data_IF_724761490754
#
_entry.id   IF_724761490754
#
_cell.length_a   1.000
_cell.length_b   1.000
_cell.length_c   1.000
_cell.angle_alpha   90.00
_cell.angle_beta   90.00
_cell.angle_gamma   90.00
#
_symmetry.space_group_name_H-M   'P 1'
#
loop_
_entity.id
_entity.type
_entity.pdbx_description
1 polymer ?
#
# COMPACT_ATOMS: atom_id res chain seq x y z
N UNK A 1 -3.87 14.87 8.02
CA UNK A 1 -3.15 16.16 7.46
C UNK A 1 -3.04 15.67 5.58
N UNK A 2 -2.67 16.48 4.72
CA UNK A 2 -2.68 16.86 3.83
C UNK A 2 -1.69 16.50 2.83
N UNK A 3 -1.54 15.79 2.25
CA UNK A 3 -0.26 14.81 1.40
C UNK A 3 0.64 16.24 0.61
N UNK A 4 1.74 16.54 0.26
CA UNK A 4 1.80 17.68 -0.55
C UNK A 4 1.94 17.49 -2.43
N UNK A 5 1.49 16.51 -2.41
CA UNK A 5 1.24 15.79 -3.57
C UNK A 5 -0.20 15.32 -3.95
N UNK A 6 -0.73 14.95 -5.29
CA UNK A 6 -1.63 14.28 -5.63
C UNK A 6 -1.61 12.39 -5.32
N UNK A 7 -2.50 11.81 -5.43
CA UNK A 7 -2.51 10.49 -5.36
C UNK A 7 -2.23 9.78 -6.57
N UNK A 8 -1.14 9.22 -6.21
CA UNK A 8 -0.47 8.52 -8.03
C UNK A 8 0.25 9.17 -8.30
N UNK A 9 0.71 10.28 -8.30
CA UNK A 9 1.72 11.44 -8.82
C UNK A 9 2.97 11.27 -8.79
N UNK A 10 4.28 10.88 -8.88
CA UNK A 10 5.92 10.87 -8.90
C UNK A 10 5.19 12.39 -7.72
N UNK A 11 6.25 12.74 -7.08
CA UNK A 11 6.55 13.69 -6.12
C UNK A 11 7.59 14.35 -6.86
N UNK A 12 7.57 15.81 -7.12
CA UNK A 12 7.90 16.55 -7.86
C UNK A 12 9.57 16.50 -7.41
N UNK A 13 9.99 16.44 -5.84
CA UNK A 13 11.26 16.31 -5.27
C UNK A 13 12.12 14.94 -5.42
N UNK A 14 11.25 14.11 -6.47
CA UNK A 14 11.63 12.87 -6.17
C UNK A 14 12.69 12.72 -7.61
N UNK A 15 13.73 12.46 -7.12
CA UNK A 15 15.33 11.81 -8.56
C UNK A 15 15.33 10.73 -8.74
N UNK A 16 16.48 10.32 -9.14
CA UNK A 16 17.14 8.95 -9.81
C UNK A 16 17.43 8.74 -8.70
N UNK A 17 17.97 9.47 -7.75
CA UNK A 17 19.03 8.73 -6.29
C UNK A 17 17.86 8.66 -4.95
N UNK A 18 16.78 9.36 -5.18
CA UNK A 18 15.53 9.76 -4.29
C UNK A 18 15.33 11.47 -4.33
N UNK A 19 14.89 11.27 -2.70
CA UNK A 19 14.45 12.68 -2.41
C UNK A 19 15.26 13.44 -2.87
N UNK A 20 15.34 14.74 -3.23
CA UNK A 20 16.07 15.78 -3.61
C UNK A 20 15.85 16.76 -2.09
N UNK A 21 14.77 16.83 -1.50
CA UNK A 21 14.51 17.66 0.00
C UNK A 21 14.99 16.21 1.46
N UNK A 22 15.32 15.27 1.04
CA UNK A 22 15.44 14.42 2.27
C UNK A 22 15.31 14.68 3.95
N UNK A 23 16.33 15.71 3.69
CA UNK A 23 16.62 16.52 4.86
C UNK A 23 15.39 17.19 5.88
N UNK A 24 14.97 18.38 4.42
CA UNK A 24 13.98 18.79 4.87
C UNK A 24 12.65 18.15 4.22
N UNK A 25 12.42 16.95 4.39
CA UNK A 25 11.13 16.72 4.12
C UNK A 25 9.97 17.03 4.82
N UNK A 26 9.19 17.43 4.57
CA UNK A 26 7.73 17.63 5.55
C UNK A 26 7.18 16.72 6.46
N UNK A 27 6.64 16.89 7.06
CA UNK A 27 6.34 16.10 8.60
C UNK A 27 5.70 15.04 8.10
N UNK A 28 4.18 14.80 6.96
CA UNK A 28 3.75 13.41 6.20
C UNK A 28 5.10 12.68 5.85
N UNK A 29 6.14 12.95 5.02
CA UNK A 29 7.31 12.47 4.59
C UNK A 29 8.13 11.46 5.72
N UNK A 30 8.21 12.54 6.48
CA UNK A 30 8.91 12.31 7.86
C UNK A 30 8.54 11.00 8.33
N UNK A 31 7.22 10.70 9.13
CA UNK A 31 6.63 9.86 10.08
C UNK A 31 6.19 8.92 9.38
N UNK A 32 6.03 8.42 8.17
CA UNK A 32 5.40 7.17 7.46
C UNK A 32 6.79 6.40 7.61
N UNK A 33 6.33 5.22 7.97
CA UNK A 33 7.00 4.03 8.04
C UNK A 33 5.72 2.57 7.03
N UNK A 34 6.58 2.76 6.07
CA UNK A 34 6.23 1.16 5.61
C UNK A 34 5.88 0.13 6.73
N UNK A 35 4.98 -1.26 6.81
CA UNK A 35 5.06 -2.46 7.55
C UNK A 35 6.66 -2.78 8.11
N UNK A 36 6.88 -3.18 6.59
CA UNK A 36 8.51 -4.03 6.85
C UNK A 36 9.46 -2.81 7.90
N UNK A 37 9.56 -1.71 7.75
CA UNK A 37 10.65 -0.76 8.45
C UNK A 37 10.17 -0.64 9.71
N UNK A 38 8.73 -0.38 9.97
CA UNK A 38 7.95 -0.49 11.49
C UNK A 38 8.22 -1.90 11.80
N UNK A 39 8.41 -2.47 11.44
CA UNK A 39 8.55 -4.21 12.08
C UNK A 39 10.09 -4.47 12.42
N UNK A 40 11.24 -3.81 11.86
CA UNK A 40 12.38 -3.93 12.26
C UNK A 40 12.58 -3.51 14.21
N UNK A 41 11.69 -2.34 14.43
CA UNK A 41 11.73 -2.24 16.00
C UNK A 41 11.57 -2.95 16.85
N UNK A 42 10.31 -4.18 16.20
CA UNK A 42 9.94 -5.39 16.72
C UNK A 42 10.67 -6.47 16.93
N UNK A 43 11.77 -6.67 17.01
CA UNK A 43 12.79 -8.01 17.31
C UNK A 43 12.30 -9.04 16.61
N UNK A 44 11.51 -9.99 17.48
CA UNK A 44 10.84 -11.38 17.45
C UNK A 44 10.28 -11.74 16.05
N UNK A 45 9.39 -10.50 15.72
CA UNK A 45 8.08 -10.18 14.98
C UNK A 45 8.94 -9.64 13.60
N UNK A 46 10.25 -9.33 13.59
CA UNK A 46 10.33 -8.28 12.43
C UNK A 46 10.47 -9.21 11.06
N UNK A 47 10.11 -8.80 10.00
CA UNK A 47 9.72 -9.28 8.68
C UNK A 47 11.29 -9.44 8.06
N UNK A 48 11.22 -10.42 7.17
CA UNK A 48 12.40 -10.70 6.92
C UNK A 48 13.20 -9.95 6.15
N UNK A 49 14.06 -10.19 5.43
CA UNK A 49 14.69 -9.00 4.74
C UNK A 49 13.84 -9.09 3.21
N UNK A 50 13.86 -10.45 2.49
CA UNK A 50 13.19 -11.03 1.21
C UNK A 50 11.85 -10.16 0.96
N UNK A 51 11.10 -9.43 2.48
CA UNK A 51 9.96 -8.77 2.15
C UNK A 51 9.96 -7.28 2.43
N UNK A 52 11.58 -7.01 2.10
CA UNK A 52 12.26 -5.68 2.40
C UNK A 52 11.75 -5.38 1.05
N UNK A 53 10.71 -3.81 1.04
CA UNK A 53 10.18 -3.08 -0.74
C UNK A 53 11.38 -3.31 -1.60
N UNK A 54 12.37 -2.31 -1.72
CA UNK A 54 13.32 -2.95 -2.60
C UNK A 54 14.10 -4.23 -3.20
N UNK A 55 13.45 -4.98 -2.55
CA UNK A 55 13.70 -6.79 -2.62
C UNK A 55 12.60 -7.84 -3.21
N UNK A 56 11.25 -7.43 -2.78
CA UNK A 56 10.02 -7.58 -3.19
C UNK A 56 9.20 -7.10 -4.10
N UNK A 57 9.55 -5.72 -4.52
CA UNK A 57 8.87 -4.42 -4.99
C UNK A 57 7.97 -4.17 -5.07
N UNK A 58 7.38 -4.19 -3.58
CA UNK A 58 6.08 -3.82 -2.88
C UNK A 58 6.11 -3.38 -1.61
N UNK A 59 5.62 -2.07 -1.77
CA UNK A 59 5.66 -0.95 0.00
C UNK A 59 3.93 -1.90 0.40
N UNK A 60 4.41 -2.11 2.05
CA UNK A 60 2.85 -2.52 2.64
C UNK A 60 2.71 -1.13 3.49
N UNK A 61 1.80 -0.69 3.51
CA UNK A 61 0.85 0.53 4.98
C UNK A 61 -0.38 -0.16 5.38
N UNK A 62 -0.62 -0.14 6.20
CA UNK A 62 -1.90 0.01 7.09
C UNK A 62 -2.31 1.10 6.95
N UNK A 63 -3.55 1.53 6.79
CA UNK A 63 -4.21 2.75 6.88
C UNK A 63 -4.98 2.74 8.35
N UNK A 64 -5.62 3.90 8.41
CA UNK A 64 -6.39 3.85 9.82
C UNK A 64 -7.41 3.26 10.80
N UNK A 65 -7.91 2.31 9.19
CA UNK A 65 -9.19 1.86 9.70
C UNK A 65 -8.52 0.17 9.66
N UNK A 66 -7.65 0.10 9.75
CA UNK A 66 -7.08 -1.71 9.42
C UNK A 66 -6.79 -2.37 8.53
N UNK A 67 -6.85 -1.56 7.70
CA UNK A 67 -6.74 -1.72 5.73
C UNK A 67 -5.56 -2.27 5.63
N UNK A 68 -4.69 -3.49 4.89
CA UNK A 68 -3.33 -3.38 4.54
C UNK A 68 -3.19 -3.13 2.76
N UNK A 69 -2.51 -2.49 2.75
CA UNK A 69 -2.79 -1.90 1.22
C UNK A 69 -1.42 -1.83 0.88
N UNK A 70 -0.78 -2.62 -0.46
CA UNK A 70 0.15 -2.95 -1.06
C UNK A 70 0.63 -2.37 -1.87
N UNK A 71 1.00 -1.62 -2.14
CA UNK A 71 1.65 -0.37 -3.41
C UNK A 71 2.83 -1.32 -4.00
N UNK A 72 2.47 -1.63 -5.23
CA UNK A 72 3.09 -2.61 -6.16
C UNK A 72 4.16 -1.38 -7.41
N UNK A 73 5.24 -1.46 -7.23
CA UNK A 73 6.19 -1.04 -7.99
C UNK A 73 6.00 -0.98 -9.06
N UNK A 74 5.77 -2.74 -9.49
CA UNK A 74 5.04 -3.01 -11.06
C UNK A 74 3.59 -3.45 -10.78
N UNK A 75 2.96 -3.47 -11.58
CA UNK A 75 1.38 -4.17 -12.13
C UNK A 75 1.54 -5.62 -11.04
N UNK A 76 2.31 -6.62 -11.72
CA UNK A 76 2.57 -7.51 -11.13
C UNK A 76 3.71 -8.23 -9.73
N UNK A 77 4.39 -7.12 -9.33
CA UNK A 77 5.17 -7.76 -8.23
C UNK A 77 4.27 -7.97 -6.61
N UNK A 78 3.36 -8.04 -6.82
CA UNK A 78 2.39 -9.14 -5.64
C UNK A 78 2.45 -10.19 -5.75
N UNK A 79 2.78 -10.61 -7.33
CA UNK A 79 2.57 -12.20 -7.30
C UNK A 79 3.51 -13.17 -7.47
N UNK A 80 4.77 -12.37 -6.92
CA UNK A 80 6.09 -12.98 -6.82
C UNK A 80 6.35 -13.63 -5.86
N UNK A 81 6.67 -14.41 -5.26
CA UNK A 81 7.25 -15.00 -3.85
C UNK A 81 8.30 -14.06 -3.56
N UNK A 82 8.71 -13.99 -2.06
CA UNK A 82 7.57 -14.82 -1.27
C UNK A 82 6.32 -13.67 -0.55
N UNK A 83 6.36 -12.25 -1.46
CA UNK A 83 5.16 -11.28 -0.90
C UNK A 83 4.07 -11.85 -1.15
N UNK A 84 3.71 -12.63 -2.45
CA UNK A 84 2.64 -13.11 -2.44
C UNK A 84 1.63 -14.09 -1.69
N UNK A 85 2.66 -15.12 -1.17
CA UNK A 85 2.33 -16.15 0.21
C UNK A 85 2.24 -15.03 1.00
N UNK A 86 2.87 -14.26 1.47
CA UNK A 86 2.96 -12.82 2.74
C UNK A 86 1.44 -12.68 2.72
N UNK A 87 1.00 -12.26 0.94
CA UNK A 87 -0.53 -11.01 1.07
C UNK A 87 -1.88 -12.18 1.13
N UNK A 88 -1.83 -13.86 0.84
CA UNK A 88 -2.59 -13.85 1.12
C UNK A 88 -2.47 -14.37 2.30
N UNK A 89 -1.97 -15.20 3.03
CA UNK A 89 -1.80 -14.97 4.63
C UNK A 89 -2.10 -13.92 5.58
N UNK A 90 -2.09 -12.68 5.13
CA UNK A 90 -2.74 -11.64 5.64
C UNK A 90 -4.51 -11.67 5.52
N UNK A 91 -4.53 -11.63 3.92
CA UNK A 91 -5.83 -11.75 3.53
C UNK A 91 -6.95 -12.60 4.53
N UNK A 92 -6.09 -13.91 4.92
CA UNK A 92 -6.78 -14.83 5.70
C UNK A 92 -7.76 -13.90 6.55
N UNK A 93 -7.10 -13.06 7.40
CA UNK A 93 -7.29 -12.16 8.74
C UNK A 93 -7.58 -10.50 8.15
N UNK A 94 -7.44 -9.96 7.40
CA UNK A 94 -7.05 -8.88 7.12
C UNK A 94 -8.00 -8.34 5.71
N UNK A 95 -8.80 -7.13 5.61
CA UNK A 95 -9.07 -6.67 3.89
C UNK A 95 -7.53 -6.26 3.43
N UNK A 96 -7.27 -6.85 2.82
CA UNK A 96 -5.88 -6.85 1.73
C UNK A 96 -6.29 -5.83 0.36
N UNK A 97 -5.65 -4.77 0.21
CA UNK A 97 -6.02 -4.18 -0.94
C UNK A 97 -4.44 -4.02 -1.58
N UNK A 98 -4.43 -4.41 -3.18
CA UNK A 98 -3.25 -4.68 -3.82
C UNK A 98 -3.68 -2.99 -5.15
N UNK A 99 -2.74 -2.18 -4.70
CA UNK A 99 -2.55 -1.12 -5.50
C UNK A 99 -1.78 -0.70 -6.30
N UNK A 100 -2.13 -1.41 -7.66
CA UNK A 100 -0.83 -1.25 -9.00
C UNK A 100 -0.32 -0.60 -9.61
N UNK A 101 -0.66 0.91 -8.91
CA UNK A 101 -0.74 2.32 -10.16
C UNK A 101 -1.90 2.74 -10.90
N UNK A 102 -2.42 1.55 -11.42
CA UNK A 102 -3.31 1.87 -12.68
C UNK A 102 -5.11 0.85 -12.19
N UNK A 103 -4.96 0.46 -11.17
CA UNK A 103 -5.92 -0.17 -10.64
C UNK A 103 -5.55 -0.74 -8.97
N UNK A 104 -6.80 -0.45 -8.30
CA UNK A 104 -7.09 -1.28 -7.09
C UNK A 104 -7.82 -2.41 -7.10
N UNK A 105 -7.14 -3.41 -6.23
CA UNK A 105 -7.87 -4.85 -6.15
C UNK A 105 -8.48 -5.25 -4.68
N UNK A 106 -9.32 -5.73 -4.37
CA UNK A 106 -9.39 -6.55 -3.16
C UNK A 106 -9.19 -8.04 -3.26
N UNK A 107 -8.09 -8.03 -2.45
CA UNK A 107 -7.58 -9.84 -2.37
C UNK A 107 -8.26 -10.65 -1.48
N UNK A 108 -8.50 -12.05 -1.90
CA UNK A 108 -9.36 -13.06 -0.93
C UNK A 108 -7.95 -13.95 -0.55
N UNK A 109 -8.56 -14.73 0.44
CA UNK A 109 -7.13 -15.61 0.52
C UNK A 109 -7.00 -16.91 0.13
N UNK A 110 -7.78 -17.01 -1.20
CA UNK A 110 -7.50 -18.26 -2.00
C UNK A 110 -6.85 -17.63 -3.35
N UNK A 111 -6.76 -16.30 -3.33
CA UNK A 111 -6.05 -15.34 -4.34
C UNK A 111 -6.99 -15.00 -5.50
N UNK A 112 -8.11 -14.92 -5.36
CA UNK A 112 -9.26 -14.53 -6.18
C UNK A 112 -8.83 -12.90 -5.72
N UNK A 113 -8.91 -12.24 -7.04
CA UNK A 113 -8.86 -10.56 -6.98
C UNK A 113 -10.32 -9.59 -7.30
N UNK A 114 -10.97 -8.57 -6.68
CA UNK A 114 -11.99 -8.10 -7.34
C UNK A 114 -11.77 -6.78 -7.54
N UNK A 115 -12.04 -6.13 -8.11
CA UNK A 115 -11.89 -4.39 -8.61
C UNK A 115 -12.65 -3.51 -8.05
N UNK A 116 -11.89 -2.73 -7.37
CA UNK A 116 -12.34 -1.99 -6.68
C UNK A 116 -12.32 -0.74 -7.38
N UNK A 117 -13.36 0.60 -7.25
CA UNK A 117 -13.90 1.56 -7.39
C UNK A 117 -13.81 2.83 -6.44
N UNK A 118 -12.62 3.64 -7.13
CA UNK A 118 -12.13 4.76 -6.04
C UNK A 118 -13.69 5.85 -6.02
N UNK A 119 -14.07 5.98 -4.85
CA UNK A 119 -15.67 7.02 -4.25
C UNK A 119 -15.44 8.72 -3.77
N UNK A 120 -14.78 8.14 -3.44
CA UNK A 120 -14.03 9.76 -3.14
C UNK A 120 -12.87 9.46 -1.47
N UNK A 121 -12.96 10.19 -0.50
CA UNK A 121 -12.48 10.42 0.29
C UNK A 121 -13.02 11.18 1.72
N UNK A 122 -13.10 9.87 2.99
CA UNK A 122 -13.52 10.21 3.87
C UNK A 122 -12.71 11.42 4.61
N UNK A 123 -13.17 12.46 4.57
CA UNK A 123 -13.43 14.04 5.36
C UNK A 123 -12.66 14.12 6.66
N UNK A 124 -12.91 12.92 8.10
CA UNK A 124 -12.74 13.08 9.28
C UNK A 124 -11.41 12.18 9.26
N UNK A 125 -11.10 11.07 8.42
CA UNK A 125 -9.88 10.03 8.30
C UNK A 125 -8.70 10.60 7.76
N UNK A 126 -9.50 10.98 6.79
CA UNK A 126 -8.76 11.47 5.34
C UNK A 126 -8.20 9.98 4.47
N UNK A 127 -8.97 8.84 4.89
CA UNK A 127 -9.06 7.73 4.04
C UNK A 127 -9.39 7.59 2.84
N UNK A 128 -9.04 7.01 1.77
CA UNK A 128 -9.73 6.62 0.49
C UNK A 128 -10.87 5.97 0.63
N UNK A 129 -12.05 6.09 0.04
CA UNK A 129 -13.15 5.18 0.02
C UNK A 129 -13.22 4.10 -0.92
N UNK A 130 -13.34 3.02 -1.33
CA UNK A 130 -13.58 2.17 -2.21
C UNK A 130 -14.71 1.22 -1.90
N UNK A 131 -15.53 0.95 -3.31
CA UNK A 131 -16.47 0.15 -3.50
C UNK A 131 -16.17 -1.18 -4.17
N UNK A 132 -16.77 -1.99 -4.28
CA UNK A 132 -16.57 -3.19 -5.25
C UNK A 132 -17.36 -2.78 -6.56
N UNK A 133 -16.41 -3.28 -7.84
CA UNK A 133 -16.58 -3.04 -8.81
C UNK A 133 -18.11 -3.15 -9.34
N UNK A 134 -18.50 -4.41 -8.94
CA UNK A 134 -19.72 -5.42 -9.32
C UNK A 134 -20.89 -4.51 -8.28
N UNK A 135 -20.59 -4.12 -7.42
CA UNK A 135 -21.79 -3.02 -6.30
C UNK A 135 -22.26 -1.81 -7.44
N UNK A 136 -21.30 -1.56 -7.94
CA UNK A 136 -21.24 -0.19 -8.90
C UNK A 136 -22.44 -0.51 -10.36
N UNK A 137 -22.23 -1.89 -10.33
CA UNK A 137 -23.37 -1.83 -11.28
C UNK A 137 -24.77 -2.54 -11.22
N UNK A 138 -25.25 -2.39 -9.73
CA UNK A 138 -26.40 -2.36 -9.62
C UNK A 138 -27.12 -1.18 -8.46
N UNK A 139 -26.84 0.02 -9.04
CA UNK A 139 -27.14 1.37 -8.60
C UNK A 139 -27.52 2.10 -9.78
#
# INVERSE_FOLDING_TARGET
MEPPKPAHQACGHCTAHGCGIYVDRPEPCRVFQCVWLGSQSMGPVALPSALRPDRCGVVIEINSVGTLIAHCHRPATWKREPIHRWLLDRAAHLQVMIDTGAETLLLDRDGAVEKLVFVGVNKETNERLYIREKELANV
#
